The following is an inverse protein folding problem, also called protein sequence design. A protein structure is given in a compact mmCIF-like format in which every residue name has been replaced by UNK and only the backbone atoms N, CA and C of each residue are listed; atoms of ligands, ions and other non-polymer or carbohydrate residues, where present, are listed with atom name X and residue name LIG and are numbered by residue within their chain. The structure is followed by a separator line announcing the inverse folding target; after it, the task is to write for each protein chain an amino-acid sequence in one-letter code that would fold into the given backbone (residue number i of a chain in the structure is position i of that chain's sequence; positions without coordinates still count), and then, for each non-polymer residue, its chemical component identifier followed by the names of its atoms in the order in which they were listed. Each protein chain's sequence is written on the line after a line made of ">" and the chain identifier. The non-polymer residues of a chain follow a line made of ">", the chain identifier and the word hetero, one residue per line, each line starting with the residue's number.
data_IF_316908009819
#
_entry.id   IF_316908009819
#
_cell.length_a   1.000
_cell.length_b   1.000
_cell.length_c   1.000
_cell.angle_alpha   90.00
_cell.angle_beta   90.00
_cell.angle_gamma   90.00
#
_symmetry.space_group_name_H-M   'P 1'
#
loop_
_entity.id
_entity.type
_entity.pdbx_description
1 polymer ?
#
# COMPACT_ATOMS: atom_id res chain seq x y z
N UNK A 1 -17.14 1.92 -8.75
CA UNK A 1 -17.01 1.59 -10.12
C UNK A 1 -16.47 2.72 -11.27
N UNK A 2 -15.85 2.21 -12.11
CA UNK A 2 -14.72 2.83 -13.24
C UNK A 2 -16.09 3.67 -14.10
N UNK A 3 -15.90 4.78 -14.24
CA UNK A 3 -16.99 5.22 -15.26
C UNK A 3 -16.40 4.57 -16.70
N UNK A 4 -17.09 4.23 -17.42
CA UNK A 4 -16.98 3.70 -19.22
C UNK A 4 -17.65 4.68 -19.53
N UNK A 5 -17.12 4.91 -20.75
CA UNK A 5 -18.05 5.49 -21.40
C UNK A 5 -18.52 4.43 -22.54
N UNK A 6 -20.21 4.96 -22.96
CA UNK A 6 -21.36 4.26 -23.24
C UNK A 6 -20.56 3.71 -24.66
N UNK A 7 -20.23 3.27 -25.03
CA UNK A 7 -19.66 3.59 -26.75
C UNK A 7 -19.01 2.46 -26.99
N UNK A 8 -17.46 2.56 -25.29
CA UNK A 8 -16.86 1.56 -25.15
C UNK A 8 -17.43 0.52 -24.16
N UNK A 9 -18.75 0.84 -23.21
CA UNK A 9 -18.93 -0.49 -22.71
C UNK A 9 -19.81 -1.47 -24.23
N UNK A 10 -20.61 -0.51 -24.86
CA UNK A 10 -21.10 -1.16 -25.86
C UNK A 10 -20.00 -2.40 -26.73
N UNK A 11 -19.19 -1.56 -27.73
CA UNK A 11 -17.91 -2.44 -27.89
C UNK A 11 -17.57 -3.53 -27.19
N UNK A 12 -17.33 -3.45 -26.08
CA UNK A 12 -16.64 -4.72 -25.17
C UNK A 12 -17.71 -5.18 -25.29
N UNK A 13 -19.29 -5.29 -24.74
CA UNK A 13 -20.06 -6.31 -24.84
C UNK A 13 -20.38 -6.95 -26.14
N UNK A 14 -20.14 -6.10 -27.24
CA UNK A 14 -20.54 -6.79 -28.39
C UNK A 14 -19.15 -7.85 -28.74
N UNK A 15 -18.01 -7.41 -28.76
CA UNK A 15 -16.83 -8.21 -28.67
C UNK A 15 -17.22 -9.53 -28.06
N UNK A 16 -17.66 -9.55 -26.20
CA UNK A 16 -18.15 -10.69 -25.93
C UNK A 16 -19.27 -11.70 -26.16
N UNK A 17 -20.35 -10.92 -26.91
CA UNK A 17 -21.68 -11.97 -27.96
C UNK A 17 -21.02 -12.51 -28.78
N UNK A 18 -20.10 -11.67 -29.57
CA UNK A 18 -19.20 -12.72 -30.65
C UNK A 18 -18.79 -13.84 -30.23
N UNK A 19 -18.45 -13.71 -29.19
CA UNK A 19 -17.22 -14.70 -28.71
C UNK A 19 -18.08 -15.79 -27.83
N UNK A 20 -19.23 -15.74 -27.69
CA UNK A 20 -20.20 -16.82 -27.22
C UNK A 20 -20.91 -17.09 -28.34
N UNK A 21 -21.53 -16.67 -29.32
CA UNK A 21 -22.32 -17.24 -30.16
C UNK A 21 -20.84 -18.06 -30.99
N UNK A 22 -20.26 -17.66 -31.44
CA UNK A 22 -18.65 -18.83 -31.65
C UNK A 22 -18.44 -20.36 -30.88
N UNK A 23 -18.98 -20.08 -29.70
CA UNK A 23 -18.42 -21.26 -28.58
C UNK A 23 -19.55 -22.02 -28.59
N UNK A 24 -20.90 -21.15 -28.87
CA UNK A 24 -22.43 -22.06 -28.56
C UNK A 24 -23.00 -23.07 -29.65
N UNK A 25 -22.18 -22.33 -30.79
CA UNK A 25 -22.60 -22.94 -32.33
C UNK A 25 -23.73 -22.43 -32.91
N UNK A 26 -24.52 -21.47 -32.40
CA UNK A 26 -25.48 -21.02 -32.81
C UNK A 26 -25.39 -19.38 -33.88
N UNK A 27 -26.59 -19.09 -34.20
CA UNK A 27 -26.50 -17.74 -34.95
C UNK A 27 -27.15 -16.77 -34.08
N UNK A 28 -26.09 -15.29 -34.57
CA UNK A 28 -26.54 -13.93 -33.62
C UNK A 28 -28.10 -13.46 -33.51
N UNK A 29 -28.94 -14.15 -34.67
CA UNK A 29 -30.36 -13.92 -34.37
C UNK A 29 -31.07 -15.32 -33.87
N UNK A 30 -30.72 -16.36 -33.58
CA UNK A 30 -30.81 -16.60 -32.50
C UNK A 30 -31.85 -16.01 -31.59
N UNK A 31 -33.11 -16.64 -31.55
CA UNK A 31 -34.41 -16.05 -30.14
C UNK A 31 -34.00 -15.83 -29.30
N UNK A 32 -32.87 -17.12 -28.67
CA UNK A 32 -32.24 -17.38 -27.28
C UNK A 32 -31.40 -16.43 -26.86
N UNK A 33 -30.55 -16.21 -28.35
CA UNK A 33 -29.67 -15.20 -28.46
C UNK A 33 -30.11 -13.86 -27.50
N UNK A 34 -30.88 -13.52 -29.10
CA UNK A 34 -31.40 -11.94 -28.85
C UNK A 34 -32.16 -11.81 -27.45
N UNK A 35 -32.76 -12.72 -27.11
CA UNK A 35 -33.77 -12.88 -25.70
C UNK A 35 -33.47 -13.23 -24.53
N UNK A 36 -32.27 -13.85 -24.21
CA UNK A 36 -31.79 -14.04 -22.88
C UNK A 36 -30.40 -13.62 -22.94
N UNK A 37 -29.61 -13.97 -24.15
CA UNK A 37 -28.14 -13.49 -23.64
C UNK A 37 -27.92 -12.40 -23.37
N UNK A 38 -28.03 -11.71 -24.64
CA UNK A 38 -27.88 -10.35 -24.99
C UNK A 38 -28.07 -9.15 -24.18
N UNK A 39 -29.42 -9.28 -23.35
CA UNK A 39 -30.02 -8.67 -22.26
C UNK A 39 -29.01 -8.77 -20.91
N UNK A 40 -28.57 -9.95 -20.63
CA UNK A 40 -27.85 -10.35 -19.76
C UNK A 40 -26.63 -10.39 -19.83
N UNK A 41 -25.80 -9.91 -20.58
CA UNK A 41 -24.69 -9.80 -21.13
C UNK A 41 -23.19 -9.27 -19.84
N UNK A 42 -23.73 -8.13 -18.92
CA UNK A 42 -23.10 -8.00 -17.77
C UNK A 42 -23.01 -8.90 -16.93
N UNK A 43 -24.20 -9.72 -16.83
CA UNK A 43 -24.08 -10.54 -15.22
C UNK A 43 -23.71 -11.61 -15.67
N UNK A 44 -23.54 -12.02 -17.27
CA UNK A 44 -22.95 -13.56 -17.46
C UNK A 44 -21.63 -12.87 -17.34
N UNK A 45 -20.77 -11.53 -17.70
CA UNK A 45 -19.86 -11.53 -17.05
C UNK A 45 -18.83 -11.30 -16.30
N UNK A 46 -20.14 -11.06 -14.77
CA UNK A 46 -19.61 -11.07 -13.41
C UNK A 46 -19.77 -11.98 -12.86
N UNK A 47 -20.42 -13.01 -13.44
CA UNK A 47 -20.75 -14.39 -12.79
C UNK A 47 -19.30 -15.27 -13.44
N UNK A 48 -19.25 -14.58 -14.44
CA UNK A 48 -17.33 -15.57 -14.74
C UNK A 48 -16.36 -15.22 -14.17
N UNK A 49 -15.98 -14.10 -13.61
CA UNK A 49 -15.37 -13.36 -12.67
C UNK A 49 -15.50 -13.91 -11.46
N UNK A 50 -16.92 -13.79 -10.50
CA UNK A 50 -17.31 -14.76 -9.58
C UNK A 50 -17.18 -16.01 -9.56
N UNK A 51 -16.70 -16.78 -10.24
CA UNK A 51 -16.60 -17.95 -10.61
C UNK A 51 -14.85 -18.37 -10.65
N UNK A 52 -14.17 -17.25 -11.27
CA UNK A 52 -12.73 -17.62 -11.34
C UNK A 52 -12.13 -17.09 -9.92
N UNK A 53 -12.72 -16.09 -9.38
CA UNK A 53 -12.51 -15.70 -7.66
C UNK A 53 -12.89 -16.70 -6.91
N UNK A 54 -13.64 -17.45 -7.06
CA UNK A 54 -13.38 -19.05 -6.04
C UNK A 54 -13.27 -19.57 -5.77
N UNK A 55 -12.21 -19.93 -7.16
CA UNK A 55 -11.04 -21.14 -7.91
C UNK A 55 -10.25 -20.68 -7.16
N UNK A 56 -10.02 -19.31 -7.18
CA UNK A 56 -8.24 -18.65 -7.18
C UNK A 56 -7.71 -18.26 -8.41
N UNK A 57 -8.32 -18.46 -8.90
CA UNK A 57 -8.12 -18.13 -10.55
C UNK A 57 -8.41 -16.65 -11.07
N UNK A 58 -8.16 -15.80 -9.86
CA UNK A 58 -8.46 -14.65 -10.55
C UNK A 58 -7.07 -14.11 -11.55
N UNK A 59 -7.81 -13.36 -12.31
CA UNK A 59 -6.49 -12.17 -13.62
C UNK A 59 -5.40 -12.05 -12.51
N UNK A 60 -4.66 -12.24 -12.44
CA UNK A 60 -3.09 -11.03 -12.33
C UNK A 60 -3.49 -9.50 -12.34
N UNK A 61 -3.95 -8.87 -11.60
CA UNK A 61 -4.19 -7.45 -11.44
C UNK A 61 -3.23 -6.82 -12.48
N UNK A 62 -2.90 -5.85 -13.32
CA UNK A 62 -2.24 -5.16 -13.75
C UNK A 62 -1.85 -3.58 -13.12
N UNK A 63 -1.87 -4.09 -11.71
CA UNK A 63 -1.65 -3.01 -11.01
C UNK A 63 -0.07 -3.23 -10.97
N UNK A 64 0.97 -2.48 -11.34
CA UNK A 64 2.36 -2.16 -11.77
C UNK A 64 2.54 -2.05 -9.76
N UNK A 65 3.33 -2.74 -9.55
CA UNK A 65 3.99 -2.77 -7.73
C UNK A 65 4.70 -1.43 -8.30
N UNK A 66 5.14 -0.65 -7.73
CA UNK A 66 6.00 0.18 -7.60
C UNK A 66 7.53 -0.34 -7.78
N UNK A 67 8.01 0.42 -8.57
CA UNK A 67 9.54 -0.32 -9.04
C UNK A 67 10.17 -0.01 -7.29
N UNK A 68 11.38 -1.32 -7.37
CA UNK A 68 11.91 -1.49 -6.27
C UNK A 68 12.71 -0.75 -5.80
N UNK A 69 12.50 0.33 -5.08
CA UNK A 69 13.06 1.74 -4.70
C UNK A 69 14.36 1.33 -3.89
N UNK A 70 15.40 0.00 -3.79
CA UNK A 70 16.48 -0.52 -3.12
C UNK A 70 17.91 -0.06 -3.15
N UNK A 71 17.79 0.54 -4.34
CA UNK A 71 18.96 1.13 -4.64
C UNK A 71 19.13 2.66 -4.18
N UNK A 72 18.47 3.24 -4.32
CA UNK A 72 17.75 4.63 -4.33
C UNK A 72 17.72 4.94 -2.67
N UNK A 73 17.52 3.80 -1.65
CA UNK A 73 17.21 3.94 -0.39
C UNK A 73 18.89 3.62 0.22
N UNK A 74 19.39 2.74 -0.58
CA UNK A 74 21.40 2.54 -0.07
C UNK A 74 21.44 3.83 -0.58
N UNK A 75 21.96 4.41 -1.74
CA UNK A 75 22.85 5.92 -2.08
C UNK A 75 22.11 7.21 -1.24
N UNK A 76 20.97 6.97 -0.44
CA UNK A 76 20.24 7.84 0.79
C UNK A 76 21.00 7.66 1.85
N UNK A 77 20.57 6.28 2.44
CA UNK A 77 21.56 6.08 3.65
C UNK A 77 23.35 6.24 3.52
N UNK A 78 23.69 6.10 1.82
CA UNK A 78 25.22 6.41 1.99
C UNK A 78 25.81 7.99 2.56
N UNK A 79 24.57 8.51 1.73
CA UNK A 79 24.94 10.30 1.59
C UNK A 79 24.25 11.13 3.30
N UNK A 80 23.50 9.75 4.14
CA UNK A 80 23.00 9.88 5.22
C UNK A 80 24.39 10.20 6.13
N UNK A 81 25.07 8.84 5.68
CA UNK A 81 26.67 8.85 6.68
C UNK A 81 27.44 9.57 6.33
N UNK A 82 27.92 9.83 4.95
CA UNK A 82 28.88 10.76 4.91
C UNK A 82 29.02 12.07 5.15
N UNK A 83 27.39 12.61 5.14
CA UNK A 83 26.95 13.77 5.92
C UNK A 83 26.46 13.49 7.31
N UNK A 84 26.83 12.57 7.62
CA UNK A 84 26.40 12.36 9.23
C UNK A 84 24.98 13.10 9.56
N UNK A 85 23.98 13.39 8.72
CA UNK A 85 23.21 14.10 8.77
C UNK A 85 22.36 13.78 10.46
N UNK A 86 22.44 12.54 10.74
CA UNK A 86 22.13 12.08 12.21
C UNK A 86 22.71 12.64 13.69
N UNK A 87 24.38 13.44 13.11
CA UNK A 87 24.82 14.26 14.69
C UNK A 87 25.15 16.22 14.25
N UNK A 88 24.61 16.41 15.64
CA UNK A 88 24.83 17.92 15.53
C UNK A 88 25.85 18.21 15.04
N UNK A 89 26.05 18.89 14.64
CA UNK A 89 27.02 20.10 14.08
C UNK A 89 26.97 21.22 14.18
N UNK A 90 27.82 21.79 15.02
CA UNK A 90 27.60 23.37 15.10
C UNK A 90 28.28 24.06 13.82
N UNK A 91 27.23 24.86 13.41
CA UNK A 91 27.47 25.71 12.29
C UNK A 91 26.18 24.91 10.89
N UNK A 92 25.20 24.31 11.54
CA UNK A 92 24.73 23.28 10.01
C UNK A 92 23.57 24.70 10.98
N UNK A 93 22.90 25.36 10.19
CA UNK A 93 21.32 26.27 10.18
C UNK A 93 20.69 25.99 9.19
N UNK A 94 19.39 25.39 9.13
CA UNK A 94 18.40 25.17 8.12
C UNK A 94 17.27 26.25 8.33
N UNK A 95 17.92 27.56 8.32
CA UNK A 95 17.07 28.70 8.89
C UNK A 95 16.50 28.53 10.74
N UNK A 96 16.80 28.09 11.13
CA UNK A 96 16.80 27.40 12.78
C UNK A 96 18.27 27.37 13.26
N UNK A 97 19.03 27.62 14.30
CA UNK A 97 19.83 27.04 15.27
C UNK A 97 19.37 26.09 15.68
N UNK A 98 19.72 24.55 15.52
CA UNK A 98 19.19 23.50 16.17
C UNK A 98 20.29 23.85 17.51
N UNK A 99 19.72 23.28 18.38
CA UNK A 99 20.61 23.07 20.53
C UNK A 99 20.51 21.95 20.11
N UNK A 100 21.96 21.12 20.39
CA UNK A 100 22.61 20.05 20.65
C UNK A 100 21.95 18.95 22.03
N UNK A 101 20.67 19.00 21.65
CA UNK A 101 20.08 18.32 22.55
C UNK A 101 20.78 17.03 22.76
N UNK A 102 21.38 16.16 22.36
CA UNK A 102 22.61 14.87 22.65
C UNK A 102 23.23 15.27 23.98
N UNK A 103 23.79 16.31 23.76
CA UNK A 103 25.38 16.39 24.44
C UNK A 103 24.77 17.18 25.97
N UNK A 104 23.35 18.26 25.42
CA UNK A 104 22.71 18.59 26.71
C UNK A 104 22.33 17.52 27.81
N UNK A 105 21.75 16.72 26.72
CA UNK A 105 21.01 14.99 27.19
C UNK A 105 22.08 14.45 28.19
N UNK A 106 23.27 14.09 27.67
CA UNK A 106 24.52 13.44 27.92
C UNK A 106 24.52 13.83 29.35
N UNK A 107 24.60 16.05 29.82
CA UNK A 107 25.17 16.45 30.57
C UNK A 107 23.79 16.31 31.97
N UNK A 108 22.74 16.23 31.32
CA UNK A 108 21.63 16.41 32.09
C UNK A 108 21.65 14.88 33.21
N UNK A 109 22.51 13.62 32.63
CA UNK A 109 22.49 12.09 32.41
C UNK A 109 23.36 12.31 33.99
N UNK A 110 24.74 13.23 33.67
CA UNK A 110 26.10 12.92 34.42
C UNK A 110 25.09 14.11 35.88
N UNK A 111 24.55 15.38 35.62
CA UNK A 111 24.24 15.86 36.79
C UNK A 111 23.11 15.54 38.06
N UNK A 112 23.07 13.98 37.92
CA UNK A 112 22.40 13.35 38.92
C UNK A 112 21.13 12.54 38.39
N UNK A 113 20.77 13.50 36.92
CA UNK A 113 19.29 12.68 36.78
C UNK A 113 19.00 10.91 35.97
N UNK A 114 20.68 10.35 35.98
CA UNK A 114 20.36 9.09 35.94
C UNK A 114 20.05 8.85 37.52
N UNK A 115 20.49 9.04 38.81
CA UNK A 115 20.28 8.49 39.88
C UNK A 115 18.87 8.89 40.17
N UNK A 116 18.33 10.14 40.17
CA UNK A 116 16.73 10.55 39.99
C UNK A 116 16.00 9.13 39.53
N UNK A 117 16.12 8.88 38.03
CA UNK A 117 15.81 7.93 37.39
C UNK A 117 15.43 6.24 38.05
N UNK A 118 16.53 6.05 38.77
CA UNK A 118 16.96 4.63 39.40
C UNK A 118 16.32 4.66 40.71
N UNK A 119 16.26 5.70 41.38
CA UNK A 119 15.20 5.62 42.41
C UNK A 119 14.11 5.78 42.42
N UNK A 120 13.62 6.72 41.51
CA UNK A 120 11.75 6.36 40.69
C UNK A 120 11.82 5.25 40.39
N UNK A 121 12.05 4.87 39.76
CA UNK A 121 12.43 3.19 39.28
C UNK A 121 12.56 1.95 40.38
N UNK A 122 13.26 2.16 41.31
CA UNK A 122 13.31 1.08 42.38
C UNK A 122 11.86 1.30 43.10
N UNK A 123 11.59 2.52 43.82
CA UNK A 123 10.23 2.82 44.17
C UNK A 123 8.83 2.47 43.10
N UNK A 124 8.81 2.30 42.26
CA UNK A 124 7.55 2.23 41.21
C UNK A 124 8.07 0.56 41.40
N UNK A 125 8.99 0.06 41.12
CA UNK A 125 8.84 -1.80 41.01
C UNK A 125 8.83 -2.23 42.80
N UNK A 126 8.75 -1.20 43.46
CA UNK A 126 8.25 -1.82 45.06
C UNK A 126 6.97 -1.91 45.05
N UNK A 127 6.45 -1.16 44.60
CA UNK A 127 5.08 -0.89 44.90
C UNK A 127 4.34 -2.09 43.31
N UNK A 128 4.63 -2.17 42.27
CA UNK A 128 4.43 -3.17 41.61
C UNK A 128 4.09 -4.59 42.32
N UNK A 129 5.29 -4.86 42.94
CA UNK A 129 5.40 -5.99 43.72
C UNK A 129 4.85 -6.13 45.28
N UNK A 130 3.96 -5.52 45.32
CA UNK A 130 3.13 -5.14 46.75
C UNK A 130 1.88 -5.53 46.33
N UNK A 131 1.31 -5.01 45.05
CA UNK A 131 0.22 -5.29 44.14
C UNK A 131 0.08 -6.59 43.75
#
# INVERSE_FOLDING_TARGET
>A
GKFIEGDLMQEHYNRWLEDMVRRCGGEFDDKFYRQTIAPNVQHFLQIKEDIESAFDLKRRGKAHTSPHLRDETKVLLCMYKEEELHFFRSGRTMGHAAVNRFDRGYQRLDEGKMAEFLERSAVYAEIVRDM
#
